data_IF_647799360763
#
_entry.id   IF_647799360763
#
_cell.length_a   1.000
_cell.length_b   1.000
_cell.length_c   1.000
_cell.angle_alpha   90.00
_cell.angle_beta   90.00
_cell.angle_gamma   90.00
#
_symmetry.space_group_name_H-M   'P 1'
#
loop_
_entity.id
_entity.type
_entity.pdbx_description
1 polymer ?
#
# COMPACT_ATOMS: atom_id res chain seq x y z
N UNK A 1 -25.66 13.65 18.75
CA UNK A 1 -24.94 14.35 17.88
C UNK A 1 -25.16 15.32 16.91
N UNK A 2 -24.68 16.24 16.63
CA UNK A 2 -25.32 17.58 15.61
C UNK A 2 -25.21 16.61 14.30
N UNK A 3 -25.91 16.07 13.28
CA UNK A 3 -25.56 15.75 11.90
C UNK A 3 -24.59 16.76 11.15
N UNK A 4 -24.77 18.14 11.53
CA UNK A 4 -24.41 19.39 10.12
C UNK A 4 -22.37 19.01 10.64
N UNK A 5 -22.12 18.76 11.89
CA UNK A 5 -20.70 19.13 11.81
C UNK A 5 -20.01 17.98 11.31
N UNK A 6 -20.89 16.70 10.67
CA UNK A 6 -19.97 16.03 9.17
C UNK A 6 -19.89 16.05 8.11
N UNK A 7 -21.22 17.49 8.21
CA UNK A 7 -20.88 18.24 6.77
C UNK A 7 -19.75 19.31 6.74
N UNK A 8 -19.28 19.87 7.71
CA UNK A 8 -18.48 21.23 7.69
C UNK A 8 -17.19 20.75 6.69
N UNK A 9 -16.73 21.57 5.96
CA UNK A 9 -15.79 21.57 5.10
C UNK A 9 -14.06 21.14 5.84
N UNK A 10 -14.44 21.60 7.38
CA UNK A 10 -12.83 20.92 7.59
C UNK A 10 -13.32 19.37 8.28
N UNK A 11 -14.47 19.27 8.60
CA UNK A 11 -14.36 17.84 8.73
C UNK A 11 -13.91 16.80 7.38
N UNK A 12 -14.54 17.24 6.49
CA UNK A 12 -14.24 16.33 4.72
C UNK A 12 -13.19 16.25 4.80
N UNK A 13 -12.12 17.77 4.90
CA UNK A 13 -10.80 17.36 4.71
C UNK A 13 -9.92 16.57 5.84
N UNK A 14 -10.78 16.64 7.04
CA UNK A 14 -10.16 15.65 7.90
C UNK A 14 -10.20 13.96 7.09
N UNK A 15 -11.54 13.68 7.09
CA UNK A 15 -12.00 12.61 6.32
C UNK A 15 -11.00 11.64 5.16
N UNK A 16 -10.74 12.81 4.28
CA UNK A 16 -9.95 12.91 3.11
C UNK A 16 -8.39 12.59 3.65
N UNK A 17 -7.80 12.96 4.66
CA UNK A 17 -6.15 12.90 5.38
C UNK A 17 -6.54 11.23 5.37
N UNK A 18 -7.83 11.13 6.64
CA UNK A 18 -7.26 10.12 7.63
C UNK A 18 -7.46 9.15 6.23
N UNK A 19 -8.21 9.12 5.72
CA UNK A 19 -8.62 8.04 4.11
C UNK A 19 -7.31 7.86 3.54
N UNK A 20 -6.56 8.54 3.30
CA UNK A 20 -5.52 8.64 2.40
C UNK A 20 -4.14 8.14 2.82
N UNK A 21 -4.10 8.36 4.57
CA UNK A 21 -3.34 7.54 5.20
C UNK A 21 -3.78 6.37 5.73
N UNK A 22 -5.01 5.42 5.78
CA UNK A 22 -5.56 4.53 5.82
C UNK A 22 -5.09 3.79 4.40
N UNK A 23 -5.58 4.41 3.34
CA UNK A 23 -5.05 3.61 2.06
C UNK A 23 -3.50 3.04 2.07
N UNK A 24 -2.58 4.21 2.49
CA UNK A 24 -1.03 4.12 2.06
C UNK A 24 -1.13 2.61 3.32
N UNK A 25 -1.25 2.96 4.83
CA UNK A 25 -0.91 1.75 5.40
C UNK A 25 -1.67 0.51 5.12
N UNK A 26 -2.75 0.17 4.07
CA UNK A 26 -2.80 -0.71 4.20
C UNK A 26 -1.71 -1.52 2.86
N UNK A 27 -1.25 -0.47 2.04
CA UNK A 27 -1.08 -0.55 1.26
C UNK A 27 0.53 -1.16 1.46
N UNK A 28 0.94 -0.44 2.51
CA UNK A 28 2.39 -0.63 3.02
C UNK A 28 2.62 -2.71 3.86
N UNK A 29 0.74 -2.73 4.23
CA UNK A 29 0.64 -3.93 4.95
C UNK A 29 0.48 -5.09 3.93
N UNK A 30 -0.33 -4.91 2.89
CA UNK A 30 -0.18 -5.86 1.71
C UNK A 30 1.50 -6.08 0.84
N UNK A 31 2.29 -5.01 0.86
CA UNK A 31 3.60 -5.40 0.33
C UNK A 31 4.72 -5.80 1.30
N UNK A 32 4.44 -5.62 2.40
CA UNK A 32 4.96 -6.29 3.47
C UNK A 32 5.02 -7.73 3.78
N UNK A 33 3.89 -8.29 3.61
CA UNK A 33 3.32 -9.86 3.60
C UNK A 33 3.40 -10.26 2.77
N UNK A 34 3.12 -9.39 1.02
CA UNK A 34 3.17 -10.62 -0.20
C UNK A 34 4.68 -10.61 -0.38
N UNK A 35 5.69 -9.31 0.27
CA UNK A 35 6.80 -9.41 -0.43
C UNK A 35 7.67 -9.99 0.63
N UNK A 36 7.77 -10.00 2.04
CA UNK A 36 8.11 -11.06 2.61
C UNK A 36 8.19 -12.47 2.06
N UNK A 37 6.99 -13.17 2.56
CA UNK A 37 6.38 -14.35 1.83
C UNK A 37 7.44 -15.08 -0.17
N UNK A 38 7.49 -14.07 -0.40
CA UNK A 38 8.18 -14.22 -1.89
C UNK A 38 9.54 -14.43 -1.67
N UNK A 39 10.14 -13.33 -0.84
CA UNK A 39 11.70 -12.76 -1.00
C UNK A 39 12.58 -13.37 0.70
N UNK A 40 11.53 -14.28 1.74
CA UNK A 40 12.21 -14.24 2.59
C UNK A 40 11.89 -15.74 2.92
N UNK A 41 12.93 -16.94 2.54
CA UNK A 41 12.45 -18.12 1.96
C UNK A 41 12.96 -19.32 3.21
N UNK A 42 13.90 -18.87 4.17
CA UNK A 42 14.14 -19.24 4.70
C UNK A 42 14.49 -18.57 6.21
N UNK A 43 14.85 -18.77 7.37
CA UNK A 43 15.33 -17.42 8.79
C UNK A 43 16.42 -16.36 8.31
N UNK A 44 16.19 -15.32 8.34
CA UNK A 44 16.38 -14.53 7.97
C UNK A 44 17.86 -14.59 8.87
N UNK A 45 18.90 -13.36 8.43
CA UNK A 45 20.02 -13.13 9.17
C UNK A 45 19.71 -11.83 9.75
N UNK A 46 21.19 -11.26 10.72
CA UNK A 46 20.81 -9.89 11.06
C UNK A 46 20.77 -8.93 10.39
N UNK A 47 20.70 -9.14 9.16
CA UNK A 47 20.68 -8.31 8.19
C UNK A 47 20.21 -9.08 7.08
N UNK A 48 20.00 -8.48 5.93
CA UNK A 48 18.86 -9.03 4.58
C UNK A 48 20.25 -8.88 3.68
N UNK A 49 20.19 -9.59 3.25
CA UNK A 49 21.23 -10.24 1.99
C UNK A 49 20.92 -9.50 1.17
N UNK A 50 22.13 -9.24 -0.02
CA UNK A 50 22.03 -8.71 -1.25
C UNK A 50 21.03 -8.92 -2.11
N UNK A 51 20.86 -10.46 -2.25
CA UNK A 51 19.81 -11.13 -3.22
C UNK A 51 18.78 -10.73 -2.16
N UNK A 52 18.35 -11.00 -1.09
CA UNK A 52 17.15 -10.84 -0.27
C UNK A 52 16.49 -9.26 -0.95
N UNK A 53 17.30 -8.47 -0.46
CA UNK A 53 17.28 -6.89 -0.37
C UNK A 53 17.12 -6.64 -2.23
N UNK A 54 17.37 -6.80 -2.88
CA UNK A 54 17.23 -6.94 -4.45
C UNK A 54 15.95 -7.72 -4.74
N UNK A 55 15.53 -9.05 -3.87
CA UNK A 55 14.17 -9.40 -4.09
C UNK A 55 12.78 -8.37 -3.42
N UNK A 56 13.50 -7.97 -2.60
CA UNK A 56 12.53 -7.12 -1.39
C UNK A 56 11.83 -5.63 -2.53
N UNK A 57 12.71 -4.94 -3.14
CA UNK A 57 13.17 -4.04 -4.00
C UNK A 57 12.25 -4.08 -5.40
N UNK A 58 12.32 -5.11 -6.09
CA UNK A 58 11.65 -5.49 -6.84
C UNK A 58 10.56 -6.22 -7.15
N UNK A 59 10.24 -7.08 -5.74
CA UNK A 59 9.04 -7.22 -5.55
C UNK A 59 7.68 -6.05 -5.02
N UNK A 60 8.02 -5.06 -4.06
CA UNK A 60 7.74 -3.53 -4.23
C UNK A 60 7.63 -3.06 -5.33
N UNK A 61 8.16 -2.74 -6.02
CA UNK A 61 7.97 -1.83 -7.35
C UNK A 61 7.45 -2.70 -8.47
N UNK A 62 7.35 -4.19 -8.71
CA UNK A 62 6.25 -4.90 -9.07
C UNK A 62 5.12 -4.93 -9.18
N UNK A 63 4.57 -4.95 -7.93
CA UNK A 63 3.08 -4.69 -6.81
C UNK A 63 2.91 -3.51 -7.11
N UNK A 64 3.37 -2.66 -7.26
CA UNK A 64 3.12 -1.14 -7.39
C UNK A 64 2.81 -0.87 -9.11
N UNK A 65 3.47 -1.04 -9.71
CA UNK A 65 3.44 -1.44 -11.08
C UNK A 65 2.26 -2.18 -11.89
N UNK A 66 2.05 -3.57 -11.41
CA UNK A 66 0.63 -4.47 -11.48
C UNK A 66 -0.61 -3.72 -11.18
N UNK A 67 -0.97 -3.21 -9.54
CA UNK A 67 -1.66 -2.12 -9.38
C UNK A 67 -2.16 -1.32 -10.10
N UNK A 68 -1.62 -0.28 -10.64
CA UNK A 68 -1.38 1.14 -11.88
C UNK A 68 -2.34 0.55 -12.82
N UNK A 69 -1.38 -0.80 -13.16
CA UNK A 69 -2.22 -1.49 -14.16
C UNK A 69 -3.51 -1.88 -15.09
N UNK A 70 -3.49 -2.74 -13.46
CA UNK A 70 -5.05 -2.85 -13.14
C UNK A 70 -5.74 -2.08 -12.96
N UNK A 71 -5.74 -0.77 -12.00
CA UNK A 71 -6.36 0.57 -11.48
C UNK A 71 -6.98 1.76 -13.45
N UNK A 72 -5.84 1.17 -14.39
CA UNK A 72 -5.43 1.84 -15.41
C UNK A 72 -7.04 1.02 -15.86
N UNK A 73 -6.48 -0.23 -16.23
CA UNK A 73 -7.65 -1.25 -16.63
C UNK A 73 -9.34 -1.25 -16.82
N UNK A 74 -9.39 -0.89 -15.13
CA UNK A 74 -10.87 -0.87 -14.83
C UNK A 74 -11.68 0.38 -15.35
N UNK A 75 -10.35 1.70 -14.85
CA UNK A 75 -10.96 3.10 -15.77
C UNK A 75 -11.20 2.94 -17.10
N UNK A 76 -10.70 2.20 -17.77
CA UNK A 76 -11.10 2.62 -18.97
C UNK A 76 -12.03 0.86 -19.83
N UNK A 77 -12.75 0.55 -18.88
CA UNK A 77 -13.71 -0.43 -18.66
C UNK A 77 -15.24 0.48 -18.54
N UNK A 78 -15.08 1.84 -17.58
CA UNK A 78 -16.22 2.59 -17.22
C UNK A 78 -16.33 3.43 -18.63
#
# INVERSE_FOLDING_TARGET
MDPSALSSPEMQQFLNQEKERAMLNEMVSKLTVKCWDKCITGTPGSKFSSSESACLSNCAQRYMDMNLIIMKRFQSMQ
#
